data_IF_094561916009
#
_entry.id   IF_094561916009
#
_cell.length_a   1.000
_cell.length_b   1.000
_cell.length_c   1.000
_cell.angle_alpha   90.00
_cell.angle_beta   90.00
_cell.angle_gamma   90.00
#
_symmetry.space_group_name_H-M   'P 1'
#
loop_
_entity.id
_entity.type
_entity.pdbx_description
1 polymer ?
#
# COMPACT_ATOMS: atom_id res chain seq x y z
N UNK A 1 17.03 -4.86 -7.92
CA UNK A 1 15.19 -4.65 -7.38
C UNK A 1 14.33 -4.69 -5.95
N UNK A 2 14.61 -4.05 -5.19
CA UNK A 2 13.78 -4.27 -3.45
C UNK A 2 12.61 -4.14 -3.04
N UNK A 3 12.21 -4.08 -2.47
CA UNK A 3 10.70 -3.59 -2.10
C UNK A 3 11.41 -3.12 -0.11
N UNK A 4 10.91 -2.16 0.26
CA UNK A 4 11.56 -2.05 1.76
C UNK A 4 9.85 -1.22 2.42
N UNK A 5 9.51 -1.42 3.04
CA UNK A 5 8.86 -1.15 4.00
C UNK A 5 9.50 -0.21 5.50
N UNK A 6 8.75 0.95 5.58
CA UNK A 6 8.67 2.04 6.59
C UNK A 6 8.69 1.60 7.63
N UNK A 7 9.21 1.88 8.52
CA UNK A 7 8.23 2.04 10.53
C UNK A 7 6.91 2.09 10.52
N UNK A 8 6.76 3.61 9.94
CA UNK A 8 5.41 3.42 9.89
C UNK A 8 3.88 2.37 9.62
N UNK A 9 4.94 1.71 8.69
CA UNK A 9 3.96 0.40 7.93
C UNK A 9 3.55 -0.66 8.71
N UNK A 10 4.88 -0.98 9.70
CA UNK A 10 4.56 -2.32 10.73
C UNK A 10 3.79 -1.29 11.94
N UNK A 11 3.73 -0.49 12.18
CA UNK A 11 2.49 0.52 13.09
C UNK A 11 0.64 0.27 12.86
N UNK A 12 0.37 0.11 11.95
CA UNK A 12 -0.78 -0.28 11.62
C UNK A 12 -1.16 -1.50 11.48
N UNK A 13 -0.38 -2.87 11.88
CA UNK A 13 -0.82 -4.18 12.21
C UNK A 13 -0.97 -4.46 10.72
N UNK A 14 -1.09 -4.46 9.30
CA UNK A 14 -0.73 -5.08 8.33
C UNK A 14 0.54 -5.60 8.13
N UNK A 15 0.11 -6.81 7.88
CA UNK A 15 1.22 -8.17 7.60
C UNK A 15 1.74 -7.73 6.04
N UNK A 16 3.09 -8.33 5.67
CA UNK A 16 3.18 -8.36 4.22
C UNK A 16 2.85 -8.70 3.34
N UNK A 17 2.44 -9.97 3.49
CA UNK A 17 0.87 -10.83 2.54
C UNK A 17 0.01 -9.99 2.36
N UNK A 18 -0.57 -9.18 3.48
CA UNK A 18 -1.88 -8.38 3.08
C UNK A 18 -1.26 -7.08 2.38
N UNK A 19 -0.59 -6.50 2.60
CA UNK A 19 0.03 -5.58 1.79
C UNK A 19 0.88 -6.06 0.24
N UNK A 20 1.25 -7.26 0.26
CA UNK A 20 1.26 -7.06 -0.89
C UNK A 20 0.18 -8.09 -1.96
N UNK A 21 -0.69 -8.50 -1.01
CA UNK A 21 -2.04 -9.01 -1.76
C UNK A 21 -2.96 -7.67 -2.48
N UNK A 22 -2.95 -6.31 -1.49
CA UNK A 22 -3.66 -5.40 -2.44
C UNK A 22 -2.46 -4.52 -3.45
N UNK A 23 -1.56 -4.81 -3.26
CA UNK A 23 -0.81 -4.11 -4.73
C UNK A 23 -0.88 -5.10 -5.89
N UNK A 24 -0.96 -6.36 -5.50
CA UNK A 24 -1.05 -7.22 -6.67
C UNK A 24 -2.40 -7.07 -7.43
N UNK A 25 -3.75 -6.96 -6.45
CA UNK A 25 -5.08 -7.10 -6.46
C UNK A 25 -6.01 -5.87 -6.59
N UNK A 26 -5.76 -4.30 -7.07
CA UNK A 26 -6.16 -3.41 -6.81
C UNK A 26 -7.18 -2.93 -7.28
N UNK A 27 -8.52 -2.55 -6.37
CA UNK A 27 -9.78 -2.31 -7.47
C UNK A 27 -9.82 -0.83 -7.57
N UNK A 28 -8.17 -0.03 -7.07
CA UNK A 28 -8.50 1.26 -7.81
C UNK A 28 -6.96 2.01 -7.25
N UNK A 29 -6.25 2.76 -7.94
CA UNK A 29 -5.00 3.01 -8.39
C UNK A 29 -5.14 4.59 -8.10
N UNK A 30 -4.57 5.40 -6.99
CA UNK A 30 -4.76 6.98 -7.39
C UNK A 30 -3.23 7.23 -7.77
N UNK A 31 -2.80 8.33 -8.17
CA UNK A 31 -1.89 9.17 -8.30
C UNK A 31 -1.80 10.16 -7.48
N UNK A 32 -0.63 9.91 -6.21
CA UNK A 32 -0.18 11.03 -5.45
C UNK A 32 0.99 11.79 -4.65
N UNK A 33 0.80 12.45 -4.10
CA UNK A 33 2.40 13.06 -3.84
C UNK A 33 2.77 12.73 -2.17
N UNK A 34 3.74 12.28 -1.89
CA UNK A 34 4.54 11.69 -0.32
C UNK A 34 4.30 13.23 0.29
N UNK A 35 4.91 13.31 1.72
CA UNK A 35 4.82 14.87 1.84
C UNK A 35 6.39 15.57 2.26
N UNK A 36 7.40 14.84 1.06
CA UNK A 36 7.89 15.78 0.56
C UNK A 36 7.71 16.14 -1.18
N UNK A 37 6.59 15.46 -1.67
CA UNK A 37 6.70 16.33 -2.73
C UNK A 37 6.84 15.68 -3.99
N UNK A 38 7.29 13.91 -3.81
CA UNK A 38 7.67 13.35 -4.40
C UNK A 38 5.92 12.35 -5.19
N UNK A 39 6.45 12.10 -6.30
CA UNK A 39 5.62 11.31 -6.94
C UNK A 39 5.09 9.82 -6.28
N UNK A 40 4.14 9.90 -6.05
CA UNK A 40 3.82 7.95 -5.57
C UNK A 40 1.90 7.63 -6.12
N UNK A 41 2.22 6.52 -5.25
CA UNK A 41 0.69 5.79 -5.98
C UNK A 41 0.18 5.01 -5.08
N UNK A 42 -1.03 5.40 -4.47
CA UNK A 42 -2.12 4.82 -3.68
C UNK A 42 -2.87 3.41 -3.92
N UNK A 43 -2.62 2.61 -3.94
CA UNK A 43 -3.02 1.28 -3.97
C UNK A 43 -4.05 0.82 -3.18
N UNK A 44 -5.48 0.57 -3.42
CA UNK A 44 -6.14 0.21 -2.67
C UNK A 44 -7.46 -0.59 -3.45
N UNK A 45 -7.38 -1.78 -2.52
CA UNK A 45 -7.54 -3.12 -2.65
C UNK A 45 -7.63 -4.40 -1.25
N UNK A 46 -8.70 -5.22 -2.01
CA UNK A 46 -8.86 -6.60 -0.34
C UNK A 46 -7.54 -6.69 0.44
N UNK A 47 -7.33 -6.86 1.58
CA UNK A 47 -6.45 -7.50 2.40
C UNK A 47 -6.23 -8.79 1.99
N UNK A 48 -7.11 -9.86 1.97
CA UNK A 48 -6.87 -11.07 0.80
C UNK A 48 -7.95 -11.72 -0.13
N UNK A 49 -7.99 -12.75 -0.46
CA UNK A 49 -9.10 -12.87 -1.49
C UNK A 49 -10.31 -13.21 -0.78
N UNK A 50 -10.38 -13.29 0.41
CA UNK A 50 -11.95 -13.75 0.79
C UNK A 50 -12.70 -12.95 1.66
N UNK A 51 -12.23 -11.21 1.42
CA UNK A 51 -12.72 -10.57 2.18
C UNK A 51 -12.88 -9.16 1.15
N UNK A 52 -14.29 -8.58 1.66
CA UNK A 52 -14.62 -7.31 1.33
C UNK A 52 -13.92 -6.05 1.63
N UNK A 53 -13.25 -6.54 3.03
CA UNK A 53 -12.71 -5.11 3.40
C UNK A 53 -11.38 -4.93 2.80
N UNK A 54 -11.44 -2.69 2.66
CA UNK A 54 -10.22 -2.54 1.53
C UNK A 54 -9.38 -2.16 2.46
N UNK A 55 -8.28 -2.09 2.07
CA UNK A 55 -6.71 -1.55 2.46
C UNK A 55 -6.03 -0.48 1.62
N UNK A 56 -5.70 0.58 1.80
CA UNK A 56 -4.96 1.68 0.96
C UNK A 56 -3.11 1.62 1.56
N UNK A 57 -2.53 0.98 0.18
CA UNK A 57 -1.12 0.67 0.59
C UNK A 57 -0.48 2.25 -0.53
N UNK A 58 0.23 3.00 0.05
CA UNK A 58 1.13 3.95 -0.94
C UNK A 58 2.71 3.46 -1.07
N UNK A 59 2.73 3.86 -2.19
CA UNK A 59 4.33 3.10 -2.79
C UNK A 59 4.73 4.27 -3.95
N UNK A 60 6.10 4.28 -3.51
CA UNK A 60 7.23 5.35 -4.53
C UNK A 60 7.93 4.55 -5.07
N UNK A 61 8.81 5.05 -6.01
CA UNK A 61 9.99 4.15 -6.70
C UNK A 61 10.92 5.00 -6.36
N UNK A 62 12.21 4.43 -5.91
CA UNK A 62 13.24 5.49 -5.59
C UNK A 62 14.49 4.29 -6.63
N UNK A 63 15.44 4.86 -7.25
CA UNK A 63 16.77 4.14 -7.44
C UNK A 63 16.16 2.71 -7.80
N UNK A 64 15.21 2.46 -8.42
CA UNK A 64 14.95 0.81 -8.77
C UNK A 64 14.08 -0.08 -7.78
N UNK A 65 13.77 0.68 -6.69
CA UNK A 65 13.37 -0.06 -5.19
C UNK A 65 12.05 0.55 -5.28
N UNK A 66 11.11 -0.15 -4.40
CA UNK A 66 9.52 -0.42 -3.71
C UNK A 66 9.96 0.35 -2.80
N UNK A 67 9.18 1.37 -2.20
CA UNK A 67 9.18 1.86 -1.45
C UNK A 67 7.72 1.91 -0.26
N UNK A 68 7.29 0.95 0.38
CA UNK A 68 5.99 1.43 1.07
C UNK A 68 6.06 2.19 2.04
N UNK A 69 5.62 3.38 2.44
CA UNK A 69 6.35 4.14 3.28
C UNK A 69 4.27 4.24 4.41
N UNK A 70 3.06 3.93 3.66
CA UNK A 70 1.93 3.97 3.95
C UNK A 70 1.14 2.62 4.11
N UNK A 71 0.71 2.24 4.93
CA UNK A 71 -0.35 0.95 4.86
C UNK A 71 -1.63 0.73 5.56
N UNK A 72 -2.76 0.97 5.63
CA UNK A 72 -3.89 0.75 6.39
C UNK A 72 -5.34 0.52 6.07
N UNK A 73 -5.84 0.00 6.98
CA UNK A 73 -7.72 -0.33 6.30
C UNK A 73 -7.81 0.72 6.52
N UNK A 74 -8.48 1.06 5.49
CA UNK A 74 -9.58 2.00 5.32
C UNK A 74 -11.13 2.20 6.06
N UNK A 75 -11.35 0.97 6.58
CA UNK A 75 -12.93 0.88 7.04
C UNK A 75 -14.17 0.50 5.86
N UNK A 76 -13.30 0.53 4.42
CA UNK A 76 -13.90 0.54 3.63
C UNK A 76 -14.50 -0.74 3.04
N UNK A 77 -15.44 -0.92 2.09
CA UNK A 77 -15.65 -2.26 1.74
C UNK A 77 -16.00 -2.21 0.22
N UNK A 78 -15.67 -3.46 -0.71
CA UNK A 78 -16.02 -3.43 -1.73
C UNK A 78 -17.46 -3.76 -2.09
#
# INVERSE_FOLDING_TARGET
MGMEFTESVAKHGMTEQEILYVIGHPVRIEAITDRHGDPAKKFIGPLHAQTNRLAEVAVKTTGGDFIIFHAIETGERA
#
